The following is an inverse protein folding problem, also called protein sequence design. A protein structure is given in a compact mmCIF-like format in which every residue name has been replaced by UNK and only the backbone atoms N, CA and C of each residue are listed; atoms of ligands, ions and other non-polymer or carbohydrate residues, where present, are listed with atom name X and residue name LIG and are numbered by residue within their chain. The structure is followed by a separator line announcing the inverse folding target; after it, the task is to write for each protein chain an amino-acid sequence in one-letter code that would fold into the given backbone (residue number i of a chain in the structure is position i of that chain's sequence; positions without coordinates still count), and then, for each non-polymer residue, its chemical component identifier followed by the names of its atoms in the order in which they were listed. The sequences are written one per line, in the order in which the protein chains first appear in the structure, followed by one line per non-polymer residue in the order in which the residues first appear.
data_IF_701885012611
#
_entry.id   IF_701885012611
#
_cell.length_a   1.000
_cell.length_b   1.000
_cell.length_c   1.000
_cell.angle_alpha   90.00
_cell.angle_beta   90.00
_cell.angle_gamma   90.00
#
_symmetry.space_group_name_H-M   'P 1'
#
loop_
_entity.id
_entity.type
_entity.pdbx_description
1 polymer ?
#
# COMPACT_ATOMS: atom_id res chain seq x y z
N UNK A 1 15.37 -25.16 28.38
CA UNK A 1 16.43 -24.52 27.39
C UNK A 1 15.16 -25.17 25.97
N UNK A 2 14.62 -26.36 26.02
CA UNK A 2 13.93 -26.82 24.90
C UNK A 2 12.64 -25.57 24.40
N UNK A 3 11.79 -25.39 25.19
CA UNK A 3 10.48 -24.11 25.33
C UNK A 3 11.63 -22.84 24.42
N UNK A 4 12.77 -22.27 24.81
CA UNK A 4 13.21 -20.85 24.50
C UNK A 4 13.82 -21.13 22.71
N UNK A 5 13.85 -22.34 22.54
CA UNK A 5 14.45 -22.86 21.02
C UNK A 5 13.48 -23.06 20.14
N UNK A 6 12.25 -23.27 20.23
CA UNK A 6 10.99 -23.49 20.04
C UNK A 6 10.43 -22.20 19.94
N UNK A 7 10.17 -20.97 20.59
CA UNK A 7 9.89 -19.70 20.68
C UNK A 7 10.41 -18.90 19.57
N UNK A 8 12.02 -18.72 19.71
CA UNK A 8 12.85 -18.40 18.81
C UNK A 8 12.55 -18.94 17.35
N UNK A 9 12.25 -20.45 16.76
CA UNK A 9 12.17 -20.81 15.84
C UNK A 9 10.56 -20.30 15.05
N UNK A 10 9.91 -20.18 15.90
CA UNK A 10 8.53 -19.93 15.79
C UNK A 10 8.49 -18.21 14.86
N UNK A 11 9.24 -17.59 16.12
CA UNK A 11 9.13 -15.75 15.46
C UNK A 11 10.19 -15.29 14.24
N UNK A 12 11.22 -16.33 14.05
CA UNK A 12 12.13 -16.51 12.81
C UNK A 12 11.16 -16.60 12.06
N UNK A 13 10.06 -17.81 11.52
CA UNK A 13 9.01 -18.42 10.74
C UNK A 13 8.37 -17.03 10.02
N UNK A 14 7.61 -17.01 11.17
CA UNK A 14 7.11 -15.84 11.02
C UNK A 14 7.06 -14.26 10.48
N UNK A 15 8.55 -14.12 10.77
CA UNK A 15 9.04 -12.87 10.53
C UNK A 15 9.11 -13.28 9.22
N UNK A 16 9.62 -14.51 8.44
CA UNK A 16 10.45 -14.54 6.97
C UNK A 16 9.05 -14.68 6.45
N UNK A 17 7.77 -15.06 7.00
CA UNK A 17 6.32 -15.06 5.91
C UNK A 17 6.23 -13.42 5.93
N UNK A 18 6.16 -13.05 6.97
CA UNK A 18 5.25 -11.57 6.72
C UNK A 18 6.72 -10.26 5.86
N UNK A 19 7.57 -11.04 5.44
CA UNK A 19 8.83 -9.73 4.89
C UNK A 19 8.70 -10.63 3.40
N UNK A 20 8.06 -12.02 2.80
CA UNK A 20 7.55 -12.44 1.64
C UNK A 20 6.69 -11.33 0.74
N UNK A 21 6.90 -10.25 1.56
CA UNK A 21 6.08 -8.98 0.54
C UNK A 21 6.95 -9.02 -1.17
N UNK A 22 6.18 -9.46 -1.55
CA UNK A 22 5.82 -9.21 -3.22
C UNK A 22 7.38 -9.51 -3.94
N UNK A 23 7.76 -10.60 -4.37
CA UNK A 23 9.17 -10.77 -4.78
C UNK A 23 8.15 -10.84 -6.24
N UNK A 24 8.29 -9.89 -6.71
CA UNK A 24 7.64 -10.05 -8.36
C UNK A 24 8.08 -10.58 -9.15
N UNK A 25 7.26 -12.09 -9.50
CA UNK A 25 7.67 -13.24 -10.08
C UNK A 25 7.73 -12.54 -11.80
N UNK A 26 9.26 -12.91 -12.07
CA UNK A 26 9.75 -12.88 -12.89
C UNK A 26 9.84 -14.29 -13.64
N UNK A 27 8.74 -14.56 -13.99
CA UNK A 27 8.40 -15.99 -14.74
C UNK A 27 8.17 -15.91 -16.40
N UNK A 28 9.33 -15.71 -17.02
CA UNK A 28 9.49 -16.24 -18.20
C UNK A 28 8.81 -17.35 -18.62
N UNK A 29 7.66 -16.81 -18.87
CA UNK A 29 6.63 -17.82 -19.94
C UNK A 29 6.37 -17.43 -21.35
N UNK A 30 6.59 -18.40 -22.42
CA UNK A 30 6.76 -18.63 -23.72
C UNK A 30 5.70 -18.24 -24.13
N UNK A 31 5.59 -17.38 -25.65
CA UNK A 31 5.22 -17.30 -26.70
C UNK A 31 3.34 -18.22 -26.84
N UNK A 32 2.28 -17.14 -26.67
CA UNK A 32 1.29 -17.24 -27.66
C UNK A 32 0.32 -15.94 -27.82
N UNK A 33 0.15 -15.92 -29.15
CA UNK A 33 -1.32 -14.94 -29.38
C UNK A 33 -1.82 -14.05 -28.66
N UNK A 34 -1.87 -12.63 -29.33
CA UNK A 34 -2.90 -11.43 -29.62
C UNK A 34 -2.89 -10.85 -28.67
N UNK A 35 -2.90 -9.29 -29.33
CA UNK A 35 -3.34 -8.13 -28.74
C UNK A 35 -1.96 -7.94 -27.77
N UNK A 36 -1.57 -6.75 -27.92
CA UNK A 36 -0.29 -5.71 -27.36
C UNK A 36 -0.83 -5.30 -25.95
N UNK A 37 -1.30 -6.00 -24.81
CA UNK A 37 -1.54 -5.52 -23.81
C UNK A 37 -0.60 -4.60 -23.14
N UNK A 38 -0.91 -3.45 -23.19
CA UNK A 38 0.09 -2.60 -22.51
C UNK A 38 0.10 -2.91 -21.26
N UNK A 39 1.58 -2.66 -20.70
CA UNK A 39 1.62 -3.25 -18.98
C UNK A 39 0.93 -2.12 -18.39
N UNK A 40 0.22 -2.14 -17.52
CA UNK A 40 -0.41 -1.49 -16.76
C UNK A 40 0.46 -0.20 -15.92
N UNK A 41 0.59 0.90 -16.81
CA UNK A 41 1.26 2.06 -16.34
C UNK A 41 0.89 2.75 -14.99
N UNK A 42 1.97 2.37 -14.04
CA UNK A 42 1.57 2.86 -12.53
C UNK A 42 1.80 4.41 -12.46
N UNK A 43 0.53 5.19 -11.34
CA UNK A 43 -0.13 6.18 -11.57
C UNK A 43 1.31 7.03 -11.09
N UNK A 44 1.79 7.93 -11.72
CA UNK A 44 3.07 8.70 -11.01
C UNK A 44 2.51 9.25 -9.74
N UNK A 45 0.93 10.22 -9.68
CA UNK A 45 0.41 10.72 -8.97
C UNK A 45 0.25 10.23 -7.48
N UNK A 46 0.06 8.76 -7.52
CA UNK A 46 -0.16 7.91 -6.12
C UNK A 46 1.08 7.25 -5.90
N UNK A 47 1.97 7.18 -6.78
CA UNK A 47 3.40 6.96 -6.97
C UNK A 47 2.96 4.76 -7.03
N UNK A 48 1.79 4.34 -7.74
CA UNK A 48 1.43 3.33 -8.03
C UNK A 48 0.36 2.57 -6.40
N UNK A 49 0.34 3.37 -5.54
CA UNK A 49 -0.62 3.09 -4.91
C UNK A 49 -1.92 3.21 -4.59
N UNK A 50 -2.67 4.35 -5.21
CA UNK A 50 -3.90 4.21 -5.48
C UNK A 50 -4.59 5.33 -4.51
N UNK A 51 -3.63 5.44 -3.79
CA UNK A 51 -4.07 6.74 -2.71
C UNK A 51 -2.82 7.76 -2.58
N UNK A 52 -3.55 8.58 -1.75
CA UNK A 52 -3.02 10.44 -1.87
C UNK A 52 -3.13 10.74 -0.29
N UNK A 53 -2.21 11.37 0.51
CA UNK A 53 -2.45 12.06 1.73
C UNK A 53 -2.55 13.33 1.81
N UNK A 54 -4.11 13.87 2.30
CA UNK A 54 -4.64 14.80 2.30
C UNK A 54 -4.99 15.43 3.57
N UNK A 55 -4.38 16.66 3.74
CA UNK A 55 -4.56 17.57 4.41
C UNK A 55 -5.60 18.50 4.68
N UNK A 56 -5.97 17.89 5.71
CA UNK A 56 -7.86 18.97 6.08
C UNK A 56 -7.78 19.83 7.50
N UNK A 57 -8.37 20.80 7.46
CA UNK A 57 -8.61 21.58 8.79
C UNK A 57 -10.06 21.44 9.14
N UNK A 58 -10.14 20.75 10.32
CA UNK A 58 -11.54 20.53 11.16
C UNK A 58 -11.48 21.33 12.62
N UNK A 59 -12.61 21.54 13.35
CA UNK A 59 -12.55 22.06 14.31
C UNK A 59 -12.29 20.67 15.24
N UNK A 60 -11.38 21.30 16.65
CA UNK A 60 -10.70 20.19 17.98
C UNK A 60 -11.53 19.71 18.50
N UNK A 61 -12.52 19.97 18.56
CA UNK A 61 -14.01 19.26 18.87
C UNK A 61 -15.23 20.44 18.53
N UNK A 62 -16.29 20.10 19.03
CA UNK A 62 -17.74 20.55 18.59
C UNK A 62 -18.12 21.16 19.47
N UNK A 63 -17.19 22.32 20.13
CA UNK A 63 -17.33 23.66 20.98
C UNK A 63 -17.53 24.79 19.80
N UNK A 64 -18.79 25.86 20.28
CA UNK A 64 -18.04 26.94 19.61
C UNK A 64 -17.08 27.56 19.95
N UNK A 65 -16.50 28.03 19.17
CA UNK A 65 -14.87 28.53 19.24
C UNK A 65 -14.01 27.91 19.08
N UNK A 66 -14.21 26.15 19.46
CA UNK A 66 -13.08 25.52 18.90
C UNK A 66 -11.73 25.52 18.39
N UNK A 67 -10.88 25.47 18.76
CA UNK A 67 -9.33 25.83 17.40
C UNK A 67 -9.30 24.52 16.43
N UNK A 68 -9.27 25.50 15.30
CA UNK A 68 -8.78 24.76 13.99
C UNK A 68 -7.42 23.72 14.21
N UNK A 69 -7.79 23.02 14.05
CA UNK A 69 -6.67 21.63 13.95
C UNK A 69 -6.35 21.39 12.41
N UNK A 70 -5.34 21.13 11.85
CA UNK A 70 -4.89 20.65 10.47
C UNK A 70 -4.43 18.35 10.63
N UNK A 71 -5.85 18.02 10.09
CA UNK A 71 -5.15 16.71 10.15
C UNK A 71 -5.16 15.79 8.59
N UNK A 72 -4.65 14.98 8.97
CA UNK A 72 -4.29 13.72 7.25
C UNK A 72 -5.44 12.41 7.52
N UNK A 73 -5.86 12.90 5.88
CA UNK A 73 -6.72 11.72 5.95
C UNK A 73 -6.02 10.97 4.50
N UNK A 74 -5.97 9.53 4.12
CA UNK A 74 -5.62 9.16 2.88
C UNK A 74 -7.13 9.43 1.96
N UNK A 75 -6.82 9.87 1.03
CA UNK A 75 -7.97 9.72 -0.12
C UNK A 75 -7.52 9.06 -1.34
N UNK A 76 -8.56 8.34 -2.28
CA UNK A 76 -8.08 7.94 -3.63
C UNK A 76 -7.68 8.78 -4.57
N UNK A 77 -6.40 8.64 -5.05
CA UNK A 77 -5.77 9.11 -6.12
C UNK A 77 -6.89 9.46 -7.00
N UNK A 78 -7.48 10.75 -7.25
CA UNK A 78 -8.24 10.72 -8.13
C UNK A 78 -7.85 10.95 -9.86
N UNK A 79 -6.54 10.50 -10.05
CA UNK A 79 -5.98 9.91 -11.54
C UNK A 79 -6.07 9.05 -11.75
N UNK A 80 -6.14 8.21 -10.89
CA UNK A 80 -6.11 6.69 -11.52
C UNK A 80 -7.58 5.93 -10.46
N UNK A 81 -8.38 6.69 -10.47
CA UNK A 81 -9.42 6.36 -8.88
C UNK A 81 -9.13 5.30 -7.97
N UNK A 82 -8.16 5.53 -7.19
CA UNK A 82 -7.95 4.49 -6.78
C UNK A 82 -6.93 3.13 -6.95
N UNK A 83 -6.83 3.04 -8.08
CA UNK A 83 -6.73 1.75 -8.97
C UNK A 83 -4.58 1.62 -8.44
N UNK A 84 -4.00 2.91 -8.59
CA UNK A 84 -2.78 2.67 -8.83
C UNK A 84 -1.92 2.92 -9.94
N UNK A 85 -2.82 2.16 -10.96
CA UNK A 85 -2.39 2.12 -12.55
C UNK A 85 -3.63 2.72 -13.47
N UNK A 86 -3.06 2.92 -14.31
CA UNK A 86 -3.71 3.71 -16.05
C UNK A 86 -4.26 2.37 -17.16
#
# INVERSE_FOLDING_TARGET
MELIIVFIVVVVIINALTNSGSAKSNSTHSKNSGSAQKKPIACMNCAGTGKVWKTYTEPENNLSGARMVQKRREEACMVCFGKGYH
#
